data_IF_937849680679
#
_entry.id   IF_937849680679
#
_cell.length_a   1.000
_cell.length_b   1.000
_cell.length_c   1.000
_cell.angle_alpha   90.00
_cell.angle_beta   90.00
_cell.angle_gamma   90.00
#
_symmetry.space_group_name_H-M   'P 1'
#
loop_
_entity.id
_entity.type
_entity.pdbx_description
1 polymer ?
#
# COMPACT_ATOMS: atom_id res chain seq x y z
N UNK A 1 15.14 -4.97 -4.26
CA UNK A 1 14.03 -5.73 -4.29
C UNK A 1 12.51 -5.13 -4.62
N UNK A 2 12.10 -5.92 -5.47
CA UNK A 2 10.22 -5.57 -5.83
C UNK A 2 9.65 -6.87 -5.40
N UNK A 3 8.60 -6.23 -4.73
CA UNK A 3 7.70 -7.15 -4.49
C UNK A 3 6.39 -7.12 -5.58
N UNK A 4 5.75 -7.90 -5.79
CA UNK A 4 4.67 -7.93 -7.25
C UNK A 4 3.48 -8.65 -6.17
N UNK A 5 2.42 -7.98 -5.89
CA UNK A 5 0.73 -9.31 -5.99
C UNK A 5 0.29 -9.49 -6.98
N UNK A 6 -0.05 -10.06 -7.42
CA UNK A 6 -1.39 -10.78 -8.33
C UNK A 6 -2.90 -9.42 -8.08
N UNK A 7 -3.77 -9.24 -9.00
CA UNK A 7 -4.77 -8.67 -8.81
C UNK A 7 -6.02 -9.78 -7.77
N UNK A 8 -6.98 -9.54 -7.33
CA UNK A 8 -7.66 -10.37 -6.99
C UNK A 8 -9.13 -10.80 -8.25
N UNK A 9 -8.29 -11.53 -9.08
CA UNK A 9 -8.52 -12.14 -10.28
C UNK A 9 -9.73 -13.48 -10.20
N UNK A 10 -9.55 -13.67 -8.81
CA UNK A 10 -10.67 -14.78 -8.28
C UNK A 10 -9.32 -16.41 -8.93
N UNK A 11 -8.18 -16.32 -9.07
CA UNK A 11 -6.93 -17.05 -9.41
C UNK A 11 -5.97 -17.57 -7.78
N UNK A 12 -5.33 -18.28 -7.95
CA UNK A 12 -4.68 -18.12 -6.68
C UNK A 12 -3.59 -16.93 -6.50
N UNK A 13 -3.55 -16.32 -5.54
CA UNK A 13 -2.71 -15.27 -4.80
C UNK A 13 -1.06 -15.79 -5.18
N UNK A 14 -0.23 -14.88 -5.80
CA UNK A 14 0.97 -15.00 -6.29
C UNK A 14 1.75 -13.63 -5.87
N UNK A 15 2.85 -14.35 -4.76
CA UNK A 15 3.56 -13.22 -4.37
C UNK A 15 5.18 -12.99 -5.29
N UNK A 16 5.83 -12.78 -5.74
CA UNK A 16 6.74 -12.53 -6.67
C UNK A 16 7.91 -11.43 -5.84
N UNK A 17 9.39 -11.94 -6.08
CA UNK A 17 10.43 -11.44 -5.15
C UNK A 17 11.33 -11.13 -6.17
N UNK A 18 11.05 -10.16 -6.76
CA UNK A 18 12.36 -9.67 -7.97
C UNK A 18 13.62 -9.18 -7.35
N UNK A 19 15.03 -9.60 -7.48
CA UNK A 19 16.08 -8.97 -6.63
C UNK A 19 16.76 -8.33 -8.06
N UNK A 20 16.76 -7.06 -8.00
CA UNK A 20 17.22 -5.80 -9.11
C UNK A 20 18.18 -5.09 -8.13
N UNK A 21 20.03 -4.50 -9.20
CA UNK A 21 20.63 -4.18 -8.18
C UNK A 21 20.14 -2.69 -7.74
N UNK A 22 18.96 -2.34 -7.96
CA UNK A 22 18.83 -1.02 -7.27
C UNK A 22 17.07 -0.74 -7.62
N UNK A 23 16.78 0.66 -7.06
CA UNK A 23 15.29 1.07 -7.24
C UNK A 23 15.20 1.94 -8.14
N UNK A 24 15.98 1.70 -9.63
CA UNK A 24 15.67 2.81 -10.53
C UNK A 24 14.13 2.22 -11.41
N UNK A 25 13.29 3.33 -11.98
CA UNK A 25 12.24 2.70 -12.53
C UNK A 25 12.14 2.14 -13.61
N UNK A 26 13.04 1.82 -14.28
CA UNK A 26 13.46 0.95 -15.53
C UNK A 26 13.34 -0.39 -14.87
N UNK A 27 13.24 -0.67 -13.49
CA UNK A 27 13.30 -2.28 -13.49
C UNK A 27 11.79 -2.68 -13.71
N UNK A 28 10.77 -1.62 -12.74
CA UNK A 28 9.41 -1.36 -12.84
C UNK A 28 9.12 -1.52 -14.45
N UNK A 29 9.33 -0.97 -15.18
CA UNK A 29 8.70 -0.69 -16.15
C UNK A 29 9.16 -2.00 -17.42
N UNK A 30 10.28 -2.19 -16.89
CA UNK A 30 10.85 -3.58 -18.13
C UNK A 30 10.13 -4.84 -17.74
N UNK A 31 9.60 -4.78 -15.84
CA UNK A 31 9.14 -5.88 -15.32
C UNK A 31 7.50 -5.95 -15.88
N UNK A 32 6.78 -4.64 -15.64
CA UNK A 32 5.79 -4.51 -16.34
C UNK A 32 5.45 -4.49 -18.13
N UNK A 33 6.09 -4.37 -18.75
CA UNK A 33 6.04 -4.48 -20.16
C UNK A 33 4.89 -5.10 -20.98
N UNK A 34 4.02 -4.15 -21.45
CA UNK A 34 2.49 -4.76 -21.73
C UNK A 34 1.74 -5.10 -20.54
N UNK A 35 1.76 -5.01 -19.56
CA UNK A 35 0.76 -4.44 -18.37
C UNK A 35 -0.10 -3.18 -18.80
N UNK A 36 -1.78 -3.56 -18.42
CA UNK A 36 -2.28 -2.25 -18.70
C UNK A 36 -3.57 -2.09 -17.79
N UNK A 37 -3.74 -1.25 -17.11
CA UNK A 37 -4.97 -1.09 -15.79
C UNK A 37 -4.92 -0.42 -14.50
N UNK A 38 -5.03 -0.77 -13.58
CA UNK A 38 -4.84 -0.42 -12.21
C UNK A 38 -3.27 -0.94 -11.68
N UNK A 39 -2.46 0.27 -11.23
CA UNK A 39 -1.34 -0.54 -10.52
C UNK A 39 -1.26 0.50 -9.07
N UNK A 40 -1.74 -0.82 -8.08
CA UNK A 40 -1.58 0.07 -6.78
C UNK A 40 -0.23 0.02 -6.64
N UNK A 41 0.52 1.25 -5.52
CA UNK A 41 1.63 1.31 -5.43
C UNK A 41 1.90 2.15 -4.12
N UNK A 42 3.22 2.45 -3.25
CA UNK A 42 3.26 2.93 -2.21
C UNK A 42 3.55 4.29 -2.80
N UNK A 43 3.38 4.84 -3.96
CA UNK A 43 3.76 6.31 -4.36
C UNK A 43 5.58 6.76 -4.83
N UNK A 44 5.91 5.34 -4.90
CA UNK A 44 7.24 5.75 -5.31
C UNK A 44 7.62 6.62 -6.55
N UNK A 45 8.64 7.38 -7.10
CA UNK A 45 8.39 8.00 -8.22
C UNK A 45 9.46 7.32 -9.67
N UNK A 46 9.70 5.95 -9.06
CA UNK A 46 10.36 5.26 -9.60
C UNK A 46 8.54 4.78 -10.74
N UNK A 47 7.96 4.50 -10.50
CA UNK A 47 6.93 3.70 -11.31
C UNK A 47 6.07 4.58 -12.55
N UNK A 48 6.44 5.81 -12.15
CA UNK A 48 6.05 7.37 -12.89
C UNK A 48 6.40 6.88 -14.62
N UNK A 49 7.70 5.93 -14.62
CA UNK A 49 8.42 4.97 -15.75
C UNK A 49 7.43 4.07 -16.47
N UNK A 50 6.47 3.72 -15.53
CA UNK A 50 5.88 2.29 -16.28
C UNK A 50 4.58 3.20 -16.83
N UNK A 51 4.39 2.70 -18.06
CA UNK A 51 3.38 2.95 -19.38
C UNK A 51 2.08 2.42 -19.17
N UNK A 52 1.24 3.00 -19.82
CA UNK A 52 0.02 2.72 -20.13
C UNK A 52 -1.22 1.83 -18.77
N UNK A 53 -0.49 2.39 -17.43
CA UNK A 53 -0.81 2.50 -16.49
C UNK A 53 -1.82 3.17 -15.68
N UNK A 54 -2.75 3.22 -14.89
CA UNK A 54 -3.13 4.19 -14.04
C UNK A 54 -3.07 3.77 -12.85
N UNK A 55 -1.80 4.51 -12.08
CA UNK A 55 -1.40 4.58 -10.82
C UNK A 55 -2.16 4.73 -9.65
N UNK A 56 -2.62 3.58 -8.85
CA UNK A 56 -3.43 4.15 -7.52
C UNK A 56 -2.50 4.46 -6.41
N UNK A 57 -2.61 4.89 -5.33
CA UNK A 57 -1.75 5.30 -4.31
C UNK A 57 -2.70 3.83 -2.96
N UNK A 58 -1.61 2.93 -2.68
CA UNK A 58 -1.54 2.31 -1.40
C UNK A 58 -2.34 2.83 -0.41
N UNK A 59 -3.54 2.95 0.12
CA UNK A 59 -4.53 3.37 1.36
C UNK A 59 -3.52 3.48 2.32
N UNK A 60 -2.50 2.28 2.61
CA UNK A 60 -2.14 2.30 4.22
C UNK A 60 -0.55 2.98 4.25
N UNK A 61 -0.08 3.35 2.90
CA UNK A 61 1.08 4.46 2.95
C UNK A 61 0.58 5.59 2.60
N UNK A 62 -0.68 6.24 2.38
CA UNK A 62 -1.37 7.25 2.52
C UNK A 62 -1.73 7.40 4.02
N UNK A 63 -2.11 7.14 4.51
CA UNK A 63 -2.16 6.71 5.97
C UNK A 63 -0.95 7.46 6.95
N UNK A 64 0.10 6.56 6.82
CA UNK A 64 1.35 6.71 7.20
C UNK A 64 1.54 8.24 6.92
N UNK A 65 1.68 8.52 5.43
CA UNK A 65 2.41 9.76 5.30
C UNK A 65 1.20 11.14 5.73
N UNK A 66 0.23 10.76 5.83
CA UNK A 66 -0.86 11.90 6.81
C UNK A 66 -0.27 11.50 8.07
N UNK A 67 -0.46 10.76 8.87
CA UNK A 67 0.14 10.74 10.09
C UNK A 67 1.59 11.31 10.66
N UNK A 68 2.37 11.26 9.80
CA UNK A 68 3.97 11.66 9.57
C UNK A 68 3.71 12.98 9.57
N UNK A 69 2.69 13.59 8.74
CA UNK A 69 2.98 14.86 8.45
C UNK A 69 2.28 15.84 9.52
N UNK A 70 1.55 15.02 10.78
CA UNK A 70 1.30 15.60 11.88
C UNK A 70 2.27 16.18 12.59
N UNK A 71 2.98 17.49 13.13
CA UNK A 71 4.02 17.52 14.16
C UNK A 71 4.18 16.78 15.27
N UNK A 72 5.50 16.08 15.57
CA UNK A 72 5.72 15.13 16.67
C UNK A 72 4.91 15.44 18.35
N UNK A 73 5.04 17.09 18.07
CA UNK A 73 4.93 17.40 19.37
C UNK A 73 2.61 17.93 19.31
N UNK A 74 2.05 17.27 18.40
CA UNK A 74 0.87 17.13 18.29
C UNK A 74 0.18 15.97 17.68
N UNK A 75 1.48 14.54 17.75
CA UNK A 75 0.82 13.31 17.87
C UNK A 75 0.24 12.73 19.03
N UNK A 76 -1.04 12.48 19.14
CA UNK A 76 -1.51 11.89 20.01
C UNK A 76 -1.25 10.20 20.13
N UNK A 77 -1.01 10.08 21.86
CA UNK A 77 -0.15 8.91 21.69
C UNK A 77 -1.36 7.81 21.60
N UNK A 78 -2.65 7.82 21.51
CA UNK A 78 -3.97 7.25 21.42
C UNK A 78 -4.33 6.90 20.38
N UNK A 79 -4.80 5.69 20.33
CA UNK A 79 -5.22 4.72 18.93
C UNK A 79 -6.80 5.60 18.76
N UNK A 80 -7.01 6.44 17.84
CA UNK A 80 -7.74 7.23 17.44
C UNK A 80 -8.39 6.75 16.08
N UNK A 81 -9.96 6.94 16.03
CA UNK A 81 -10.41 6.64 14.55
C UNK A 81 -9.88 7.31 13.41
N UNK A 82 -9.71 8.43 13.63
CA UNK A 82 -8.79 9.23 13.05
C UNK A 82 -8.03 10.66 13.22
N UNK A 83 -7.39 11.14 12.39
CA UNK A 83 -5.79 12.04 13.51
C UNK A 83 -7.12 13.44 13.97
N UNK A 84 -7.99 13.66 13.51
CA UNK A 84 -9.08 14.70 13.96
C UNK A 84 -10.02 14.51 15.05
N UNK A 85 -10.16 13.39 15.03
CA UNK A 85 -11.36 12.62 15.78
C UNK A 85 -11.26 12.91 17.47
N UNK A 86 -11.88 13.66 18.30
CA UNK A 86 -11.95 13.18 20.12
C UNK A 86 -11.76 12.24 20.05
N UNK A 87 -12.32 10.80 19.98
CA UNK A 87 -12.74 9.96 20.67
C UNK A 87 -11.85 8.63 19.94
N UNK A 88 -11.63 7.98 21.21
CA UNK A 88 -10.53 7.20 21.03
C UNK A 88 -11.60 5.28 20.66
N UNK A 89 -10.77 4.88 19.56
CA UNK A 89 -11.25 3.44 19.57
C UNK A 89 -11.11 3.15 20.95
N UNK A 90 -12.69 2.01 20.67
CA UNK A 90 -12.82 1.08 22.19
C UNK A 90 -11.95 0.12 21.95
N UNK A 91 -11.27 -0.95 22.97
CA UNK A 91 -9.90 -1.32 22.95
C UNK A 91 -10.16 -2.79 22.17
N UNK A 92 -11.85 -3.15 22.40
CA UNK A 92 -12.60 -4.21 21.87
C UNK A 92 -12.37 -4.26 20.17
N UNK A 93 -12.74 -3.17 19.77
CA UNK A 93 -12.47 -2.59 18.52
C UNK A 93 -11.01 -3.04 17.83
N UNK A 94 -9.89 -2.21 18.61
CA UNK A 94 -9.41 -2.10 18.04
C UNK A 94 -8.30 -3.49 18.09
N UNK A 95 -8.72 -4.43 18.41
CA UNK A 95 -8.04 -6.06 19.02
C UNK A 95 -8.31 -6.92 17.42
N UNK A 96 -6.93 -7.03 16.99
CA UNK A 96 -6.73 -7.20 15.26
C UNK A 96 -7.49 -9.13 15.12
N UNK A 97 -7.67 -9.19 16.69
CA UNK A 97 -8.26 -10.79 16.15
C UNK A 97 -9.45 -10.60 15.65
N UNK A 98 -10.23 -9.86 16.58
CA UNK A 98 -11.53 -9.31 16.24
C UNK A 98 -11.96 -8.69 14.77
N UNK A 99 -11.31 -7.80 14.99
CA UNK A 99 -11.30 -6.89 13.37
C UNK A 99 -11.66 -7.76 12.17
N UNK A 100 -11.41 -8.83 12.34
CA UNK A 100 -10.89 -9.59 10.87
C UNK A 100 -12.54 -10.26 10.14
N UNK A 101 -13.80 -9.77 10.87
CA UNK A 101 -14.63 -10.12 10.45
C UNK A 101 -15.57 -9.48 9.54
N UNK A 102 -15.27 -8.65 9.18
CA UNK A 102 -15.46 -7.22 7.89
C UNK A 102 -14.43 -6.78 7.27
N UNK A 103 -13.64 -7.93 6.66
CA UNK A 103 -12.68 -7.54 5.97
C UNK A 103 -12.96 -7.07 4.23
N UNK A 104 -13.69 -6.19 3.94
CA UNK A 104 -13.66 -5.62 2.44
C UNK A 104 -12.62 -6.25 1.58
N UNK A 105 -12.99 -6.80 0.56
CA UNK A 105 -12.06 -7.41 0.33
C UNK A 105 -11.68 -6.61 -1.53
N UNK A 106 -11.23 -5.73 -1.20
CA UNK A 106 -10.71 -4.63 -2.68
C UNK A 106 -10.10 -5.11 -3.17
N UNK A 107 -10.19 -5.13 -4.29
CA UNK A 107 -9.85 -6.40 -5.72
C UNK A 107 -8.46 -5.52 -6.82
N UNK A 108 -7.65 -5.27 -6.25
CA UNK A 108 -6.33 -4.78 -7.02
C UNK A 108 -5.12 -5.24 -6.72
N UNK A 109 -4.45 -4.92 -7.86
CA UNK A 109 -2.92 -5.52 -8.15
C UNK A 109 -2.57 -4.54 -7.52
N UNK A 110 -1.15 -5.45 -6.75
CA UNK A 110 -0.80 -4.70 -5.07
C UNK A 110 0.62 -4.92 -5.62
N UNK A 111 1.47 -3.39 -5.74
CA UNK A 111 2.54 -3.65 -6.07
C UNK A 111 3.42 -2.48 -4.50
N UNK A 112 3.99 -3.65 -3.94
CA UNK A 112 4.45 -2.81 -2.41
C UNK A 112 5.82 -2.91 -2.83
N UNK A 113 6.53 -1.82 -3.03
CA UNK A 113 7.94 -1.22 -3.18
C UNK A 113 8.23 -1.41 -1.33
N UNK A 114 8.88 -2.42 -0.87
CA UNK A 114 9.32 -2.69 0.78
C UNK A 114 10.70 -1.92 0.27
N UNK A 115 10.51 -0.43 1.32
CA UNK A 115 12.01 -0.35 1.20
C UNK A 115 12.16 -0.60 2.48
N UNK A 116 13.52 -1.78 2.17
CA UNK A 116 14.64 -1.89 3.26
C UNK A 116 15.40 -0.46 3.44
#
# INVERSE_FOLDING_TARGET
MWIYLTGNDGLPPIILYDYQPGRAGDYAKNFLEGFSGLLECDGYTGYNRVENVTLVCCLAHCRRHFFEAVPAACRKKVKLLDINSPEEIPEEAADPEKANGHRQRWGFAIVISCSV
#
